data_IF_420967955086
#
_entry.id   IF_420967955086
#
_cell.length_a   1.000
_cell.length_b   1.000
_cell.length_c   1.000
_cell.angle_alpha   90.00
_cell.angle_beta   90.00
_cell.angle_gamma   90.00
#
_symmetry.space_group_name_H-M   'P 1'
#
loop_
_entity.id
_entity.type
_entity.pdbx_description
1 polymer ?
#
# COMPACT_ATOMS: atom_id res chain seq x y z
N UNK A 1 26.48 -9.92 31.42
CA UNK A 1 27.24 -8.85 30.92
C UNK A 1 28.17 -9.04 29.67
N UNK A 2 28.92 -9.83 29.38
CA UNK A 2 29.81 -9.96 28.20
C UNK A 2 28.83 -11.27 27.21
N UNK A 3 28.30 -12.32 27.91
CA UNK A 3 27.47 -13.01 27.08
C UNK A 3 26.38 -12.29 26.49
N UNK A 4 25.72 -11.67 27.49
CA UNK A 4 24.00 -10.79 26.85
C UNK A 4 24.21 -10.04 25.43
N UNK A 5 25.75 -9.30 25.52
CA UNK A 5 26.14 -8.08 24.67
C UNK A 5 26.20 -9.28 23.43
N UNK A 6 26.85 -10.60 23.47
CA UNK A 6 27.18 -11.33 22.32
C UNK A 6 25.93 -11.46 21.59
N UNK A 7 24.65 -12.39 22.49
CA UNK A 7 23.91 -12.58 21.80
C UNK A 7 23.12 -11.58 21.48
N UNK A 8 22.95 -10.35 21.69
CA UNK A 8 22.76 -8.93 21.39
C UNK A 8 22.84 -8.50 19.84
N UNK A 9 24.34 -8.47 19.61
CA UNK A 9 25.44 -8.45 18.41
C UNK A 9 24.72 -9.65 17.10
N UNK A 10 24.66 -11.07 18.05
CA UNK A 10 24.35 -12.09 16.85
C UNK A 10 22.43 -11.57 16.61
N UNK A 11 21.75 -11.28 17.57
CA UNK A 11 20.11 -11.11 17.29
C UNK A 11 20.40 -9.84 16.27
N UNK A 12 21.09 -8.72 16.05
CA UNK A 12 21.16 -8.05 15.36
C UNK A 12 21.70 -7.68 14.26
N UNK A 13 22.61 -8.84 13.88
CA UNK A 13 23.31 -9.43 12.48
C UNK A 13 21.79 -10.24 12.03
N UNK A 14 21.52 -11.23 12.43
CA UNK A 14 20.75 -12.00 11.96
C UNK A 14 19.27 -11.10 11.42
N UNK A 15 18.60 -10.11 12.29
CA UNK A 15 17.78 -9.00 12.06
C UNK A 15 18.34 -8.26 10.60
N UNK A 16 18.80 -7.70 10.58
CA UNK A 16 19.62 -7.36 9.46
C UNK A 16 19.99 -8.08 7.99
N UNK A 17 20.00 -9.17 8.19
CA UNK A 17 20.57 -9.94 7.25
C UNK A 17 18.89 -10.39 6.62
N UNK A 18 18.17 -10.77 7.89
CA UNK A 18 16.27 -10.75 7.69
C UNK A 18 15.53 -9.44 6.39
N UNK A 19 16.11 -8.86 7.09
CA UNK A 19 15.32 -7.07 6.29
C UNK A 19 16.54 -7.20 5.05
N UNK A 20 17.69 -7.81 4.99
CA UNK A 20 18.21 -7.87 3.30
C UNK A 20 17.19 -8.42 2.32
N UNK A 21 17.46 -9.70 2.88
CA UNK A 21 16.68 -10.88 2.29
C UNK A 21 15.10 -10.46 1.52
N UNK A 22 14.38 -9.81 3.02
CA UNK A 22 12.82 -8.95 2.82
C UNK A 22 13.00 -8.02 1.15
N UNK A 23 13.97 -7.06 1.35
CA UNK A 23 14.57 -6.34 0.43
C UNK A 23 14.51 -6.66 -0.85
N UNK A 24 15.90 -7.71 -1.20
CA UNK A 24 15.89 -8.81 -2.24
C UNK A 24 14.72 -9.49 -2.84
N UNK A 25 13.72 -10.26 -1.87
CA UNK A 25 12.65 -10.28 -1.97
C UNK A 25 11.40 -8.97 -2.72
N UNK A 26 11.40 -8.34 -2.18
CA UNK A 26 10.70 -7.40 -2.70
C UNK A 26 10.92 -7.16 -3.87
N UNK A 27 12.18 -6.39 -4.00
CA UNK A 27 12.72 -6.01 -5.58
C UNK A 27 12.69 -7.01 -6.83
N UNK A 28 12.25 -7.99 -6.67
CA UNK A 28 12.40 -9.47 -7.47
C UNK A 28 10.51 -9.31 -7.54
N UNK A 29 9.84 -9.19 -6.23
CA UNK A 29 8.21 -9.10 -6.87
C UNK A 29 8.22 -7.31 -7.62
N UNK A 30 8.58 -6.53 -7.20
CA UNK A 30 8.82 -5.38 -8.31
C UNK A 30 9.30 -5.61 -9.90
N UNK A 31 10.12 -6.39 -10.19
CA UNK A 31 10.30 -6.86 -11.35
C UNK A 31 9.25 -7.58 -12.01
N UNK A 32 9.06 -8.80 -11.53
CA UNK A 32 7.85 -9.42 -11.34
C UNK A 32 6.64 -8.17 -11.99
N UNK A 33 6.17 -7.73 -11.24
CA UNK A 33 5.24 -6.45 -11.32
C UNK A 33 5.40 -6.07 -12.28
N UNK A 34 6.37 -5.83 -12.82
CA UNK A 34 6.73 -5.14 -13.76
C UNK A 34 6.39 -5.51 -15.45
N UNK A 35 6.81 -6.65 -14.99
CA UNK A 35 6.25 -7.81 -16.07
C UNK A 35 5.02 -8.39 -16.40
N UNK A 36 4.53 -7.59 -15.41
CA UNK A 36 3.01 -7.90 -15.73
C UNK A 36 2.60 -9.34 -14.73
N UNK A 37 3.38 -10.24 -14.25
CA UNK A 37 3.31 -11.58 -13.67
C UNK A 37 2.81 -11.46 -12.11
N UNK A 38 1.48 -10.48 -11.92
CA UNK A 38 0.92 -10.69 -10.82
C UNK A 38 1.32 -11.66 -10.02
N UNK A 39 1.03 -12.62 -10.08
CA UNK A 39 0.96 -14.12 -9.43
C UNK A 39 2.76 -14.41 -8.24
N UNK A 40 3.56 -13.63 -9.70
CA UNK A 40 4.78 -13.83 -9.06
C UNK A 40 5.10 -12.65 -8.06
N UNK A 41 4.38 -11.60 -8.64
CA UNK A 41 4.65 -10.45 -7.67
C UNK A 41 3.91 -10.77 -6.33
N UNK A 42 3.03 -11.13 -6.14
CA UNK A 42 2.53 -11.15 -4.97
C UNK A 42 3.04 -12.58 -3.56
N UNK A 43 3.55 -13.63 -4.51
CA UNK A 43 4.20 -14.29 -3.71
C UNK A 43 5.80 -13.69 -3.24
N UNK A 44 6.64 -12.84 -4.04
CA UNK A 44 7.54 -12.40 -3.66
C UNK A 44 6.85 -11.54 -2.78
N UNK A 45 6.72 -10.59 -2.69
CA UNK A 45 5.70 -9.44 -1.48
C UNK A 45 5.34 -10.33 -0.29
N UNK A 46 4.58 -11.23 -0.18
CA UNK A 46 4.15 -12.10 0.87
C UNK A 46 5.46 -12.46 1.36
N UNK A 47 6.27 -13.27 0.91
CA UNK A 47 7.64 -13.60 1.31
C UNK A 47 8.31 -12.54 1.84
N UNK A 48 9.00 -11.35 1.62
CA UNK A 48 9.03 -10.32 1.87
C UNK A 48 8.39 -10.05 3.05
N UNK A 49 7.54 -9.47 3.51
CA UNK A 49 6.43 -9.54 4.74
C UNK A 49 6.59 -10.63 5.54
N UNK A 50 6.27 -11.97 5.54
CA UNK A 50 7.05 -12.70 5.82
C UNK A 50 8.28 -12.73 7.19
N UNK A 51 9.32 -12.04 6.16
CA UNK A 51 10.71 -11.55 6.48
C UNK A 51 10.53 -10.34 8.04
N UNK A 52 9.90 -9.06 6.75
CA UNK A 52 10.33 -7.97 7.69
C UNK A 52 8.28 -7.27 7.36
N UNK A 53 7.67 -8.21 8.76
CA UNK A 53 6.02 -7.30 9.23
C UNK A 53 6.05 -5.81 9.03
N UNK A 54 7.28 -5.44 9.51
CA UNK A 54 6.98 -3.84 10.14
C UNK A 54 6.98 -2.97 8.76
N UNK A 55 7.54 -3.15 7.85
CA UNK A 55 7.76 -2.55 6.72
C UNK A 55 6.43 -2.06 5.61
N UNK A 56 5.83 -1.34 5.73
CA UNK A 56 4.52 -1.13 5.23
C UNK A 56 4.46 -0.81 3.82
N UNK A 57 5.55 -0.90 3.63
CA UNK A 57 5.82 -0.70 1.63
C UNK A 57 5.30 -1.97 1.06
N UNK A 58 5.55 -2.93 1.96
CA UNK A 58 5.81 -4.59 1.13
C UNK A 58 3.78 -4.73 1.06
N UNK A 59 2.78 -4.31 2.32
CA UNK A 59 1.48 -4.08 2.00
C UNK A 59 1.00 -3.34 0.94
N UNK A 60 1.75 -1.91 0.85
CA UNK A 60 1.30 -0.88 -0.02
C UNK A 60 1.47 -1.62 -1.90
N UNK A 61 2.62 -2.10 -1.74
CA UNK A 61 2.73 -3.07 -3.25
C UNK A 61 1.88 -4.41 -3.44
N UNK A 62 1.69 -4.99 -2.59
CA UNK A 62 0.46 -6.09 -2.30
C UNK A 62 -0.84 -5.35 -2.81
N UNK A 63 -1.13 -4.07 -2.49
CA UNK A 63 -2.16 -3.33 -2.48
C UNK A 63 -2.28 -3.42 -3.67
N UNK A 64 -1.00 -3.04 -4.68
CA UNK A 64 -1.37 -2.47 -6.17
C UNK A 64 -1.08 -3.88 -7.14
N UNK A 65 -0.82 -5.04 -6.75
CA UNK A 65 -1.32 -6.03 -7.82
C UNK A 65 -2.16 -6.47 -7.25
N UNK A 66 -3.35 -6.54 -6.33
CA UNK A 66 -4.97 -6.27 -5.92
C UNK A 66 -5.55 -5.67 -6.92
N UNK A 67 -5.12 -4.27 -6.96
CA UNK A 67 -5.41 -3.24 -7.34
C UNK A 67 -5.84 -3.33 -9.29
N UNK A 68 -4.49 -4.03 -9.47
CA UNK A 68 -4.31 -4.19 -10.77
C UNK A 68 -4.61 -5.62 -11.52
N UNK A 69 -5.07 -6.43 -10.27
CA UNK A 69 -6.41 -7.57 -10.51
C UNK A 69 -7.52 -7.09 -10.55
N UNK A 70 -7.93 -6.03 -10.05
CA UNK A 70 -9.38 -5.74 -9.89
C UNK A 70 -9.85 -6.46 -8.53
N UNK A 71 -9.20 -6.72 -7.67
CA UNK A 71 -8.98 -7.27 -5.99
C UNK A 71 -9.64 -6.07 -5.01
N UNK A 72 -10.75 -5.99 -5.16
CA UNK A 72 -10.68 -4.30 -4.90
C UNK A 72 -10.76 -4.26 -3.39
N UNK A 73 -11.61 -5.79 -2.85
CA UNK A 73 -11.84 -5.89 -1.35
C UNK A 73 -10.23 -6.14 -0.64
N UNK A 74 -9.62 -7.25 -1.29
CA UNK A 74 -8.22 -7.44 -0.97
C UNK A 74 -7.08 -6.10 -0.90
N UNK A 75 -7.49 -5.50 -1.88
CA UNK A 75 -6.68 -3.75 -1.64
C UNK A 75 -7.15 -2.93 -0.50
N UNK A 76 -8.18 -3.04 -0.15
CA UNK A 76 -8.83 -2.00 1.07
C UNK A 76 -7.97 -2.60 2.19
N UNK A 77 -7.97 -4.13 2.42
CA UNK A 77 -7.27 -4.89 3.17
C UNK A 77 -6.03 -4.25 3.46
N UNK A 78 -5.02 -4.48 2.73
CA UNK A 78 -3.78 -4.15 2.22
C UNK A 78 -3.18 -2.64 2.56
N UNK A 79 -4.58 -2.10 1.98
CA UNK A 79 -3.94 -0.33 2.40
C UNK A 79 -4.49 -0.36 3.81
N UNK A 80 -5.38 -0.67 4.60
CA UNK A 80 -5.73 -0.70 6.11
C UNK A 80 -4.34 -0.94 6.80
N UNK A 81 -3.92 -2.03 6.39
CA UNK A 81 -2.59 -2.61 7.06
C UNK A 81 -1.49 -1.78 6.80
N UNK A 82 -1.38 -1.35 5.56
CA UNK A 82 -0.07 -0.56 5.36
C UNK A 82 -0.36 0.85 6.23
N UNK A 83 -1.83 1.31 6.55
CA UNK A 83 -2.25 2.83 7.04
C UNK A 83 -1.55 2.72 8.62
N UNK A 84 -2.28 1.32 8.73
CA UNK A 84 -1.89 0.77 10.54
C UNK A 84 -0.17 0.66 11.04
N UNK A 85 0.53 0.34 10.28
CA UNK A 85 1.87 0.09 10.37
C UNK A 85 2.48 1.63 10.01
N UNK A 86 2.15 2.49 9.16
CA UNK A 86 3.16 3.79 9.18
C UNK A 86 2.31 4.67 10.49
N UNK A 87 1.24 4.55 11.15
CA UNK A 87 0.93 4.74 12.58
C UNK A 87 1.81 4.21 13.63
N UNK A 88 1.75 3.15 13.59
CA UNK A 88 2.25 2.34 14.42
C UNK A 88 4.28 2.43 14.45
N UNK A 89 4.70 2.24 13.41
CA UNK A 89 5.91 2.60 13.13
C UNK A 89 6.75 3.55 12.89
N UNK A 90 5.95 4.62 12.81
CA UNK A 90 6.36 5.62 12.54
C UNK A 90 7.27 5.77 10.75
N UNK A 91 6.20 5.04 9.47
CA UNK A 91 6.95 5.53 8.58
C UNK A 91 6.89 6.75 7.89
N UNK A 92 7.34 7.21 6.64
CA UNK A 92 7.51 7.94 5.85
C UNK A 92 5.96 8.15 5.47
N UNK A 93 6.07 9.31 5.52
CA UNK A 93 4.01 10.32 5.01
C UNK A 93 3.70 9.51 3.74
N UNK A 94 4.66 9.67 3.07
CA UNK A 94 4.38 9.43 1.50
C UNK A 94 4.03 8.40 1.34
N UNK A 95 4.27 7.35 1.77
CA UNK A 95 3.43 6.39 1.66
C UNK A 95 1.92 5.63 2.57
N UNK A 96 1.81 6.98 3.67
CA UNK A 96 0.27 7.10 4.00
C UNK A 96 -0.84 7.78 2.33
N UNK A 97 0.16 8.44 1.96
CA UNK A 97 -0.54 9.23 0.51
C UNK A 97 -0.78 7.91 -0.25
N UNK A 98 0.04 7.93 -0.63
CA UNK A 98 -0.20 6.28 -1.99
C UNK A 98 -1.06 5.24 -1.02
N UNK A 99 -1.23 5.08 -0.22
CA UNK A 99 -2.65 3.80 0.56
C UNK A 99 -3.37 4.34 0.61
N UNK A 100 -3.92 5.78 0.63
CA UNK A 100 -5.34 6.32 0.60
C UNK A 100 -5.59 6.23 -0.67
N UNK A 101 -4.34 6.89 -1.54
CA UNK A 101 -5.06 6.79 -3.00
C UNK A 101 -5.33 5.40 -3.55
N UNK A 102 -4.53 4.39 -3.59
CA UNK A 102 -4.82 3.01 -3.98
C UNK A 102 -6.07 2.90 -3.12
N UNK A 103 -6.52 3.09 -1.92
CA UNK A 103 -7.19 3.01 -1.51
C UNK A 103 -9.03 3.80 -2.18
N UNK A 104 -8.67 4.74 -2.43
CA UNK A 104 -9.84 5.33 -2.99
C UNK A 104 -9.83 4.66 -4.24
N UNK A 105 -9.32 4.40 -5.04
CA UNK A 105 -8.92 4.04 -6.41
C UNK A 105 -9.58 2.07 -6.44
N UNK A 106 -9.57 2.15 -4.90
CA UNK A 106 -10.50 0.19 -4.86
C UNK A 106 -11.89 0.37 -4.42
N UNK A 107 -11.96 1.57 -4.19
CA UNK A 107 -13.76 2.03 -3.21
C UNK A 107 -14.43 2.35 -4.81
N UNK A 108 -13.42 3.57 -5.63
CA UNK A 108 -14.44 3.55 -6.99
C UNK A 108 -14.79 2.31 -7.62
N UNK A 109 -14.07 1.37 -7.63
CA UNK A 109 -13.81 0.10 -8.21
C UNK A 109 -15.47 -0.89 -7.68
N UNK A 110 -15.31 -0.43 -6.43
CA UNK A 110 -16.91 -0.74 -5.31
C UNK A 110 -17.47 -0.05 -5.47
N UNK A 111 -17.53 0.80 -6.54
CA UNK A 111 -18.94 1.68 -6.67
C UNK A 111 -19.37 2.67 -5.10
N UNK A 112 -17.96 2.80 -4.30
CA UNK A 112 -18.22 3.56 -2.94
C UNK A 112 -17.80 5.21 -3.34
N UNK A 113 -18.65 5.45 -4.59
CA UNK A 113 -17.62 7.02 -4.93
C UNK A 113 -17.38 7.92 -3.41
N UNK A 114 -18.34 7.83 -2.46
CA UNK A 114 -18.54 8.73 -1.34
C UNK A 114 -17.18 8.74 -0.73
N UNK A 115 -17.15 6.89 -0.12
CA UNK A 115 -15.51 6.85 0.75
C UNK A 115 -14.42 7.12 -0.06
N UNK A 116 -14.78 6.47 -1.26
CA UNK A 116 -13.87 7.01 -2.41
C UNK A 116 -13.06 8.45 -2.50
N UNK A 117 -13.89 9.45 -2.52
CA UNK A 117 -13.87 10.95 -2.29
C UNK A 117 -12.83 11.31 -1.18
N UNK A 118 -13.68 11.04 0.25
CA UNK A 118 -12.84 10.99 1.41
C UNK A 118 -11.33 10.43 1.29
N UNK A 119 -11.25 9.15 0.70
CA UNK A 119 -9.75 8.71 0.61
C UNK A 119 -8.86 9.59 0.22
N UNK A 120 -9.31 10.09 -1.26
CA UNK A 120 -8.58 10.84 -1.96
C UNK A 120 -7.90 12.24 -1.29
N UNK A 121 -9.68 12.86 -1.10
CA UNK A 121 -8.89 14.10 0.05
C UNK A 121 -7.75 14.02 1.00
N UNK A 122 -8.35 12.84 1.90
CA UNK A 122 -7.11 12.24 2.74
C UNK A 122 -5.14 12.40 2.31
N UNK A 123 -5.77 11.64 1.05
CA UNK A 123 -4.47 11.49 0.36
C UNK A 123 -3.52 13.08 -0.29
N UNK A 124 -4.94 13.69 -0.67
CA UNK A 124 -3.93 15.46 -1.15
C UNK A 124 -3.19 15.85 -0.04
N UNK A 125 -4.28 15.91 1.10
CA UNK A 125 -3.68 16.73 2.41
C UNK A 125 -2.32 16.24 3.13
N UNK A 126 -1.88 15.09 2.51
CA UNK A 126 -0.60 14.11 3.02
C UNK A 126 0.57 14.77 1.73
N UNK A 127 -0.07 14.47 0.76
CA UNK A 127 1.04 14.42 -0.20
C UNK A 127 0.15 15.01 -1.56
N UNK A 128 0.20 16.31 -2.35
CA UNK A 128 -0.30 16.81 -3.34
C UNK A 128 0.38 16.32 -4.15
N UNK A 129 -0.12 15.65 -5.43
CA UNK A 129 -0.22 14.89 -6.31
C UNK A 129 -1.29 15.78 -7.51
N UNK A 130 -1.16 15.99 -8.67
CA UNK A 130 -1.89 16.08 -9.79
C UNK A 130 -3.06 14.67 -10.19
N UNK A 131 -2.55 13.53 -10.27
CA UNK A 131 -2.77 12.63 -10.18
C UNK A 131 -3.98 12.33 -9.33
N UNK A 132 -4.29 13.04 -8.37
CA UNK A 132 -5.38 12.96 -7.16
C UNK A 132 -6.15 13.74 -7.17
N UNK A 133 -5.67 14.70 -7.74
CA UNK A 133 -6.22 15.67 -8.07
C UNK A 133 -7.36 15.65 -9.32
N UNK A 134 -6.96 14.80 -10.22
CA UNK A 134 -7.22 14.47 -11.52
C UNK A 134 -8.74 13.41 -10.78
N UNK A 135 -8.33 12.44 -10.34
CA UNK A 135 -8.61 11.15 -9.54
C UNK A 135 -9.90 11.96 -8.90
N UNK A 136 -10.03 12.81 -8.19
CA UNK A 136 -10.98 13.52 -7.13
C UNK A 136 -11.86 14.20 -8.26
N UNK A 137 -11.37 15.29 -8.61
CA UNK A 137 -12.13 16.10 -9.77
C UNK A 137 -13.50 14.94 -10.75
N UNK A 138 -12.82 13.93 -11.38
CA UNK A 138 -13.78 12.99 -12.21
C UNK A 138 -14.75 12.34 -11.26
N UNK A 139 -14.14 11.83 -9.89
CA UNK A 139 -15.37 11.27 -8.99
C UNK A 139 -16.37 12.28 -8.88
N UNK A 140 -15.73 14.04 -9.06
CA UNK A 140 -17.30 14.76 -8.15
C UNK A 140 -18.06 14.84 -9.40
N UNK A 141 -17.62 15.06 -10.53
CA UNK A 141 -18.53 15.29 -11.55
C UNK A 141 -18.87 14.25 -12.10
N UNK A 142 -18.76 12.74 -11.97
CA UNK A 142 -19.79 11.70 -11.91
C UNK A 142 -20.53 11.16 -10.90
N UNK A 143 -20.63 11.85 -9.80
CA UNK A 143 -21.53 12.21 -8.61
C UNK A 143 -22.67 13.36 -8.89
N UNK A 144 -22.35 14.37 -9.55
CA UNK A 144 -22.94 15.34 -10.14
C UNK A 144 -23.76 15.21 -11.02
N UNK A 145 -23.21 14.33 -12.08
CA UNK A 145 -24.03 14.30 -12.65
C UNK A 145 -25.45 13.30 -12.73
N UNK A 146 -24.90 12.14 -11.65
CA UNK A 146 -25.35 10.84 -10.80
C UNK A 146 -27.06 11.08 -10.47
N UNK A 147 -26.40 12.49 -9.70
CA UNK A 147 -27.72 13.69 -8.96
C UNK A 147 -28.56 14.22 -9.87
N UNK A 148 -28.02 14.62 -11.56
CA UNK A 148 -28.93 15.19 -12.56
C UNK A 148 -29.81 14.40 -12.90
N UNK A 149 -29.51 13.23 -12.76
CA UNK A 149 -30.18 11.97 -13.63
C UNK A 149 -31.22 11.48 -12.75
N UNK A 150 -30.90 11.85 -11.44
CA UNK A 150 -32.20 11.34 -10.33
C UNK A 150 -33.04 12.33 -10.26
N UNK A 151 -33.19 13.81 -10.92
CA UNK A 151 -33.87 15.06 -10.47
C UNK A 151 -34.88 14.43 -11.63
#
# INVERSE_FOLDING_TARGET
MKLERRGEARRGSQERERKRAAEEEKERGNKAFKEGNMDTALRCYETAIAMNPINPILNLNVAAVHLRCKNYQLCLEECNQCIAKVRLFGAEKKHLAKAFHRKGRALVGLKKNKEALSAFKLAQTICFSDEITQDITELEQQQQQQQQQQQ
#
